data_IF_615731269357
#
_entry.id   IF_615731269357
#
_cell.length_a   1.000
_cell.length_b   1.000
_cell.length_c   1.000
_cell.angle_alpha   90.00
_cell.angle_beta   90.00
_cell.angle_gamma   90.00
#
_symmetry.space_group_name_H-M   'P 1'
#
loop_
_entity.id
_entity.type
_entity.pdbx_description
1 polymer ?
#
# COMPACT_ATOMS: atom_id res chain seq x y z
N UNK A 1 0.07 14.67 -0.89
CA UNK A 1 0.93 15.71 0.21
C UNK A 1 1.51 14.63 0.68
N UNK A 2 2.47 15.14 0.50
CA UNK A 2 3.96 14.45 1.09
C UNK A 2 4.33 15.31 2.24
N UNK A 3 4.52 15.14 3.63
CA UNK A 3 4.92 15.23 4.83
C UNK A 3 6.97 15.10 5.14
N UNK A 4 7.45 15.68 5.68
CA UNK A 4 8.61 16.07 6.33
C UNK A 4 9.05 16.30 7.15
N UNK A 5 9.16 15.31 8.42
CA UNK A 5 9.60 15.96 9.82
C UNK A 5 11.26 16.28 9.69
N UNK A 6 11.87 15.90 9.02
CA UNK A 6 13.38 15.76 9.16
C UNK A 6 14.48 15.83 7.73
N UNK A 7 14.17 15.18 7.30
CA UNK A 7 14.93 14.79 5.12
C UNK A 7 14.10 14.87 4.77
N UNK A 8 13.83 15.62 3.56
CA UNK A 8 13.26 15.17 2.24
C UNK A 8 13.89 14.83 1.51
N UNK A 9 15.49 14.34 1.46
CA UNK A 9 16.30 14.21 -0.13
C UNK A 9 15.34 12.70 -0.55
N UNK A 10 14.51 12.16 -0.41
CA UNK A 10 13.39 11.38 -1.30
C UNK A 10 12.71 12.14 -1.92
N UNK A 11 11.58 13.23 -1.31
CA UNK A 11 11.56 13.71 -2.75
C UNK A 11 12.16 14.95 -3.23
N UNK A 12 13.44 15.40 -3.10
CA UNK A 12 14.47 15.58 -4.00
C UNK A 12 14.64 15.05 -4.99
N UNK A 13 15.13 14.02 -4.86
CA UNK A 13 15.75 12.65 -5.91
C UNK A 13 14.25 12.07 -6.67
N UNK A 14 12.84 12.04 -5.85
CA UNK A 14 11.68 11.34 -6.72
C UNK A 14 10.86 12.58 -7.60
N UNK A 15 10.82 13.70 -7.28
CA UNK A 15 10.33 14.26 -7.87
C UNK A 15 10.41 14.94 -8.91
N UNK A 16 12.22 15.02 -9.63
CA UNK A 16 12.18 15.71 -11.00
C UNK A 16 12.11 14.64 -11.83
N UNK A 17 12.00 13.20 -11.19
CA UNK A 17 11.55 11.76 -11.86
C UNK A 17 9.80 12.26 -12.14
N UNK A 18 9.75 12.20 -12.08
CA UNK A 18 8.30 12.71 -11.69
C UNK A 18 7.09 13.82 -12.43
N UNK A 19 7.72 14.88 -12.67
CA UNK A 19 8.21 15.86 -13.84
C UNK A 19 8.36 16.13 -14.57
N UNK A 20 9.58 15.10 -15.21
CA UNK A 20 10.12 14.47 -16.40
C UNK A 20 9.32 13.90 -16.90
N UNK A 21 8.65 12.74 -16.26
CA UNK A 21 7.23 12.03 -17.08
C UNK A 21 5.85 12.76 -17.29
N UNK A 22 5.82 14.00 -16.99
CA UNK A 22 5.05 14.71 -17.38
C UNK A 22 3.75 14.97 -16.39
N UNK A 23 4.17 14.50 -14.82
CA UNK A 23 3.46 14.71 -13.71
C UNK A 23 3.98 15.90 -12.92
N UNK A 24 2.85 16.87 -12.68
CA UNK A 24 3.09 18.27 -11.92
C UNK A 24 3.53 17.74 -10.06
N UNK A 25 4.49 17.94 -10.29
CA UNK A 25 4.66 18.77 -8.26
C UNK A 25 4.93 20.04 -8.27
N UNK A 26 5.26 20.18 -7.32
CA UNK A 26 5.38 21.32 -6.27
C UNK A 26 5.49 21.37 -4.90
N UNK A 27 6.90 22.23 -4.92
CA UNK A 27 6.77 22.89 -3.17
C UNK A 27 5.56 23.73 -2.73
N UNK A 28 5.35 23.21 -1.16
CA UNK A 28 4.62 24.34 -0.75
C UNK A 28 5.13 24.61 0.63
N UNK A 29 5.51 26.17 0.90
CA UNK A 29 5.19 26.67 2.22
C UNK A 29 4.40 26.32 3.36
N UNK A 30 4.99 26.35 4.51
CA UNK A 30 3.78 25.45 5.32
C UNK A 30 2.80 26.81 5.29
N UNK A 31 2.89 28.19 5.05
CA UNK A 31 1.18 28.66 4.81
C UNK A 31 0.42 28.13 4.27
N UNK A 32 1.01 27.88 2.90
CA UNK A 32 -0.04 27.10 1.87
C UNK A 32 -0.36 25.85 1.79
N UNK A 33 -0.08 25.20 2.65
CA UNK A 33 -0.74 24.07 3.48
C UNK A 33 -1.68 24.67 4.52
N UNK A 34 -1.22 24.96 5.77
CA UNK A 34 -1.93 25.71 6.74
C UNK A 34 -3.49 26.40 6.06
N UNK A 35 -3.27 27.29 5.07
CA UNK A 35 -4.88 27.89 4.11
C UNK A 35 -5.34 26.61 3.67
N UNK A 36 -4.29 25.74 2.94
CA UNK A 36 -4.98 24.95 1.83
C UNK A 36 -5.76 23.67 2.87
N UNK A 37 -4.76 23.35 3.98
CA UNK A 37 -5.42 22.00 4.48
C UNK A 37 -5.65 22.46 5.92
N UNK A 38 -6.20 23.34 6.58
CA UNK A 38 -6.15 23.35 7.79
C UNK A 38 -6.69 22.31 9.03
N UNK A 39 -7.01 21.26 8.45
CA UNK A 39 -7.90 20.12 9.61
C UNK A 39 -6.30 19.26 9.79
N UNK A 40 -4.90 20.08 9.26
CA UNK A 40 -3.82 19.54 9.36
C UNK A 40 -2.95 20.09 10.18
N UNK A 41 -2.60 19.45 11.24
CA UNK A 41 -1.90 19.91 12.69
C UNK A 41 -0.21 19.66 11.85
N UNK A 42 0.45 21.00 11.38
CA UNK A 42 1.56 20.64 10.90
C UNK A 42 2.85 20.60 11.63
N UNK A 43 2.53 20.75 13.39
CA UNK A 43 3.99 20.69 14.30
C UNK A 43 4.77 19.75 14.22
N UNK A 44 5.83 20.40 14.04
CA UNK A 44 7.11 19.31 13.83
C UNK A 44 7.44 18.95 12.28
N UNK A 45 6.36 19.57 11.16
CA UNK A 45 6.77 19.76 9.96
C UNK A 45 7.77 20.42 9.28
N UNK A 46 8.70 20.19 8.38
CA UNK A 46 9.68 21.18 8.29
C UNK A 46 9.50 21.55 6.41
N UNK A 47 9.02 20.17 5.59
CA UNK A 47 8.83 20.69 3.93
C UNK A 47 7.39 19.66 3.77
N UNK A 48 6.65 19.88 2.61
CA UNK A 48 6.01 19.85 1.64
C UNK A 48 5.73 19.82 0.92
N UNK A 49 5.43 18.54 0.02
CA UNK A 49 5.23 18.67 -1.61
C UNK A 49 3.81 18.19 -2.04
N UNK A 50 3.16 19.10 -2.90
CA UNK A 50 1.93 18.24 -3.86
C UNK A 50 2.48 18.01 -5.14
N UNK A 51 1.73 16.60 -5.07
CA UNK A 51 1.56 16.29 -6.28
C UNK A 51 0.14 16.20 -7.19
N UNK A 52 0.21 17.05 -8.12
CA UNK A 52 -1.36 17.31 -8.55
C UNK A 52 -2.22 16.23 -9.27
N UNK A 53 -1.35 15.06 -9.56
CA UNK A 53 -2.32 13.73 -10.35
C UNK A 53 -2.31 12.53 -9.71
N UNK A 54 -1.98 12.96 -8.44
CA UNK A 54 -1.57 11.57 -7.19
C UNK A 54 -3.03 11.55 -6.29
N UNK A 55 -3.29 10.21 -6.36
CA UNK A 55 -4.32 9.68 -5.75
C UNK A 55 -4.15 8.26 -5.12
N UNK A 56 -5.69 7.87 -5.14
CA UNK A 56 -5.97 5.98 -5.01
C UNK A 56 -6.19 5.71 -5.40
N UNK A 57 -6.09 4.13 -5.66
CA UNK A 57 -6.84 3.18 -6.75
C UNK A 57 -7.79 2.54 -5.02
N UNK A 58 -9.73 2.34 -5.64
CA UNK A 58 -10.33 0.92 -5.13
C UNK A 58 -9.63 -0.07 -5.63
N UNK A 59 -8.44 -0.75 -5.19
CA UNK A 59 -7.63 -2.13 -5.72
C UNK A 59 -8.63 -3.09 -6.32
N UNK A 60 -9.69 -3.39 -5.26
CA UNK A 60 -10.36 -4.40 -5.53
C UNK A 60 -11.17 -4.08 -6.63
N UNK A 61 -11.66 -3.12 -6.76
CA UNK A 61 -12.68 -2.99 -8.13
C UNK A 61 -11.39 -2.53 -9.63
N UNK A 62 -10.75 -1.96 -9.25
CA UNK A 62 -9.27 -2.16 -10.53
C UNK A 62 -9.22 -3.30 -10.69
N UNK A 63 -8.81 -4.82 -9.81
CA UNK A 63 -8.72 -5.56 -10.13
C UNK A 63 -9.69 -6.72 -10.91
N UNK A 64 -11.05 -6.37 -10.35
CA UNK A 64 -12.07 -6.96 -10.98
C UNK A 64 -12.34 -7.00 -12.56
N UNK A 65 -12.39 -5.10 -12.88
CA UNK A 65 -12.19 -4.31 -14.20
C UNK A 65 -10.99 -5.17 -15.08
N UNK A 66 -9.93 -5.31 -14.60
CA UNK A 66 -9.01 -5.49 -15.45
C UNK A 66 -9.37 -7.10 -15.40
N UNK A 67 -9.57 -7.79 -15.06
CA UNK A 67 -9.86 -9.53 -14.86
C UNK A 67 -11.31 -9.57 -16.18
N UNK A 68 -12.05 -8.80 -15.65
CA UNK A 68 -13.32 -8.98 -16.46
C UNK A 68 -13.10 -8.28 -18.43
N UNK A 69 -12.10 -7.29 -18.57
CA UNK A 69 -11.48 -6.96 -19.40
C UNK A 69 -10.56 -8.45 -20.53
N UNK A 70 -9.56 -8.90 -19.34
CA UNK A 70 -8.88 -9.95 -19.98
C UNK A 70 -9.60 -11.23 -20.34
N UNK A 71 -10.71 -11.46 -19.38
CA UNK A 71 -11.93 -12.44 -20.01
C UNK A 71 -12.78 -12.22 -21.15
N UNK A 72 -13.12 -10.67 -21.33
CA UNK A 72 -13.81 -10.12 -22.68
C UNK A 72 -12.63 -10.15 -24.38
N UNK A 73 -11.27 -10.10 -23.67
CA UNK A 73 -10.44 -10.16 -24.52
C UNK A 73 -9.79 -11.51 -25.13
N UNK A 74 -10.83 -12.80 -24.30
CA UNK A 74 -10.60 -14.05 -24.58
C UNK A 74 -9.49 -14.74 -24.01
N UNK A 75 -9.29 -14.32 -22.88
CA UNK A 75 -8.29 -14.63 -21.46
C UNK A 75 -9.14 -15.41 -20.73
N UNK A 76 -8.59 -16.74 -20.69
CA UNK A 76 -8.96 -18.01 -19.71
C UNK A 76 -9.03 -17.90 -18.11
N UNK A 77 -9.66 -17.59 -16.99
CA UNK A 77 -9.39 -17.53 -15.81
C UNK A 77 -10.01 -18.26 -14.81
N UNK A 78 -8.87 -18.95 -13.97
CA UNK A 78 -9.13 -20.03 -13.04
C UNK A 78 -8.39 -19.68 -11.44
N UNK A 79 -9.56 -20.08 -10.48
CA UNK A 79 -9.24 -19.65 -9.33
C UNK A 79 -9.10 -20.72 -8.47
N UNK A 80 -7.79 -20.85 -8.66
CA UNK A 80 -6.75 -22.58 -8.59
C UNK A 80 -5.08 -22.59 -7.64
N UNK A 81 -4.94 -22.86 -6.76
CA UNK A 81 -3.61 -22.80 -6.22
C UNK A 81 -3.15 -23.64 -7.30
N UNK A 82 -1.78 -23.02 -7.27
CA UNK A 82 -0.40 -23.41 -8.58
C UNK A 82 0.73 -23.58 -7.68
N UNK A 83 1.31 -24.94 -8.22
CA UNK A 83 2.81 -25.38 -7.78
C UNK A 83 3.52 -25.83 -9.30
N UNK A 84 5.13 -24.95 -9.34
CA UNK A 84 5.55 -25.07 -10.04
C UNK A 84 5.86 -26.74 -10.31
N UNK A 85 5.74 -27.43 -11.32
CA UNK A 85 6.24 -28.67 -11.85
C UNK A 85 7.88 -29.19 -11.98
N UNK A 86 8.21 -30.23 -12.63
CA UNK A 86 9.54 -30.08 -12.66
C UNK A 86 10.39 -29.14 -13.09
N UNK A 87 11.21 -28.93 -12.88
CA UNK A 87 12.36 -27.74 -13.41
C UNK A 87 13.64 -28.86 -13.83
N UNK A 88 13.47 -28.70 -15.32
CA UNK A 88 14.25 -29.38 -16.26
C UNK A 88 15.30 -28.56 -17.24
N UNK A 89 16.53 -28.78 -17.73
CA UNK A 89 17.42 -27.77 -18.09
C UNK A 89 17.24 -26.19 -18.01
N UNK A 90 16.90 -25.51 -16.71
CA UNK A 90 16.35 -24.38 -16.42
C UNK A 90 15.07 -23.70 -16.80
N UNK A 91 14.26 -24.88 -17.48
CA UNK A 91 12.85 -24.22 -17.95
C UNK A 91 12.02 -24.98 -17.39
N UNK A 92 10.64 -24.72 -16.56
CA UNK A 92 9.69 -25.06 -16.05
C UNK A 92 8.41 -25.90 -17.26
N UNK A 93 8.05 -26.99 -16.66
CA UNK A 93 7.70 -27.91 -18.25
C UNK A 93 6.04 -28.01 -17.96
N UNK A 94 5.75 -27.77 -16.22
CA UNK A 94 3.95 -27.38 -16.69
C UNK A 94 3.87 -26.89 -15.10
N UNK A 95 2.82 -26.60 -14.96
CA UNK A 95 1.98 -25.95 -13.85
C UNK A 95 1.50 -27.04 -12.96
N UNK A 96 1.56 -27.23 -11.64
CA UNK A 96 0.35 -28.53 -11.17
C UNK A 96 -0.73 -27.61 -10.32
N UNK A 97 -1.69 -28.05 -10.46
CA UNK A 97 -3.22 -27.14 -9.91
C UNK A 97 -3.70 -28.01 -9.08
N UNK A 98 -4.44 -27.26 -8.16
CA UNK A 98 -5.18 -28.14 -6.81
C UNK A 98 -5.86 -29.01 -7.13
N UNK A 99 -6.66 -29.27 -8.13
CA UNK A 99 -7.97 -29.93 -8.53
C UNK A 99 -7.07 -31.03 -9.42
N UNK A 100 -5.63 -31.51 -8.91
CA UNK A 100 -4.92 -32.18 -9.63
C UNK A 100 -4.20 -32.31 -11.07
N UNK A 101 -5.18 -31.67 -12.07
CA UNK A 101 -5.01 -30.87 -13.42
C UNK A 101 -3.07 -30.27 -13.67
N UNK A 102 -2.90 -30.35 -15.09
CA UNK A 102 -1.96 -29.85 -15.16
C UNK A 102 -1.66 -28.42 -16.47
N UNK A 103 -1.00 -27.74 -16.27
CA UNK A 103 -1.02 -26.34 -17.41
C UNK A 103 0.36 -26.28 -18.00
N UNK A 104 0.24 -26.15 -19.41
CA UNK A 104 1.46 -26.03 -20.38
C UNK A 104 1.42 -24.96 -21.15
N UNK A 105 2.69 -24.40 -20.70
CA UNK A 105 2.62 -22.93 -21.73
C UNK A 105 4.01 -22.99 -22.12
N UNK A 106 4.15 -21.88 -22.82
CA UNK A 106 5.57 -21.22 -23.80
C UNK A 106 6.17 -20.72 -22.50
N UNK A 107 5.41 -19.49 -22.03
CA UNK A 107 5.68 -19.00 -20.85
C UNK A 107 4.85 -18.76 -19.34
N UNK A 108 5.76 -18.60 -18.39
CA UNK A 108 4.75 -19.07 -17.21
C UNK A 108 5.12 -17.54 -16.84
N UNK A 109 4.79 -16.52 -16.15
CA UNK A 109 4.78 -15.32 -14.78
C UNK A 109 4.17 -15.56 -13.74
N UNK A 110 4.93 -15.42 -12.68
CA UNK A 110 4.51 -15.52 -11.37
C UNK A 110 4.57 -14.49 -10.73
N UNK A 111 3.46 -13.85 -10.46
CA UNK A 111 3.52 -12.52 -9.59
C UNK A 111 2.66 -12.54 -8.53
N UNK A 112 2.66 -13.77 -7.96
CA UNK A 112 2.81 -14.40 -6.73
C UNK A 112 2.49 -13.46 -5.12
N UNK A 113 3.39 -12.31 -5.40
CA UNK A 113 3.84 -11.51 -4.34
C UNK A 113 4.25 -12.33 -3.50
N UNK A 114 3.65 -12.06 -1.88
CA UNK A 114 4.67 -12.79 -0.96
C UNK A 114 4.59 -14.43 -1.12
N UNK A 115 4.00 -14.71 -1.50
CA UNK A 115 4.11 -16.37 -1.67
C UNK A 115 5.92 -16.89 -2.44
N UNK A 116 6.21 -15.83 -3.38
CA UNK A 116 7.23 -16.27 -3.98
C UNK A 116 8.14 -17.03 -3.36
N UNK A 117 8.38 -16.68 -2.38
CA UNK A 117 9.75 -17.14 -1.29
C UNK A 117 9.27 -18.96 -0.84
N UNK A 118 7.97 -19.14 -1.14
CA UNK A 118 7.39 -20.36 -0.26
C UNK A 118 7.10 -21.20 -2.26
N UNK A 119 6.66 -21.13 -3.27
CA UNK A 119 6.76 -21.24 -4.29
C UNK A 119 8.34 -21.19 -5.05
N UNK A 120 9.29 -20.78 -4.76
CA UNK A 120 10.63 -21.03 -5.26
C UNK A 120 11.56 -20.93 -4.43
N UNK A 121 11.50 -21.75 -2.84
CA UNK A 121 11.85 -21.92 -1.89
C UNK A 121 14.08 -21.60 -2.34
N UNK A 122 14.06 -22.54 -3.19
CA UNK A 122 15.85 -22.93 -3.36
C UNK A 122 16.31 -21.10 -4.32
N UNK A 123 15.63 -20.46 -4.52
CA UNK A 123 15.55 -19.11 -5.39
C UNK A 123 15.45 -17.82 -4.71
N UNK A 124 14.44 -17.69 -3.57
CA UNK A 124 13.97 -16.78 -3.39
C UNK A 124 13.51 -16.66 -1.62
N UNK A 125 13.90 -17.67 -1.15
CA UNK A 125 13.54 -17.95 0.34
C UNK A 125 14.42 -16.85 0.99
N UNK A 126 15.87 -16.74 0.69
CA UNK A 126 16.83 -15.79 1.38
C UNK A 126 16.41 -14.20 0.88
N UNK A 127 15.95 -14.03 -0.40
CA UNK A 127 15.26 -12.78 -1.04
C UNK A 127 14.65 -11.93 -1.05
N UNK A 128 13.07 -13.11 -0.58
CA UNK A 128 12.13 -12.39 -0.48
C UNK A 128 11.78 -12.31 0.92
N UNK A 129 11.28 -11.53 1.91
CA UNK A 129 11.11 -11.28 3.61
C UNK A 129 9.41 -10.59 3.64
N UNK A 130 7.89 -11.68 3.93
CA UNK A 130 7.26 -11.32 3.87
C UNK A 130 6.81 -10.81 5.22
N UNK A 131 6.45 -9.49 4.87
CA UNK A 131 6.25 -8.98 6.90
C UNK A 131 4.73 -8.80 6.85
N UNK A 132 3.97 -8.17 7.95
CA UNK A 132 3.11 -7.84 8.42
C UNK A 132 2.61 -6.58 8.15
N UNK A 133 1.83 -6.17 7.92
CA UNK A 133 1.33 -4.51 7.78
C UNK A 133 -0.53 -4.32 8.13
N UNK A 134 -0.88 -3.72 8.84
CA UNK A 134 -1.98 -3.41 9.67
C UNK A 134 -2.65 -1.91 8.72
N UNK A 135 -3.50 -1.74 8.79
CA UNK A 135 -4.53 -0.70 8.03
C UNK A 135 -5.51 -0.38 8.70
N UNK A 136 -6.18 0.76 9.02
CA UNK A 136 -7.02 1.08 10.02
C UNK A 136 -7.92 2.31 9.23
N UNK A 137 -9.20 2.07 9.34
CA UNK A 137 -9.76 2.87 8.80
C UNK A 137 -11.25 3.50 9.39
N UNK A 138 -11.24 5.03 9.69
CA UNK A 138 -11.69 5.95 11.22
C UNK A 138 -13.01 6.39 10.61
N UNK A 139 -14.01 6.48 11.34
CA UNK A 139 -15.04 7.24 10.85
C UNK A 139 -14.88 8.11 10.77
N UNK A 140 -15.29 9.58 9.97
CA UNK A 140 -14.80 10.88 10.03
C UNK A 140 -16.09 11.60 10.46
N UNK A 141 -15.73 13.07 10.92
CA UNK A 141 -17.11 13.65 12.17
C UNK A 141 -17.82 14.01 11.76
N UNK A 142 -19.08 13.83 12.01
CA UNK A 142 -20.19 14.02 11.44
C UNK A 142 -20.77 15.59 11.18
N UNK A 143 -20.95 15.45 9.95
CA UNK A 143 -21.15 16.70 9.59
C UNK A 143 -20.30 17.74 9.10
N UNK A 144 -18.79 17.37 9.33
CA UNK A 144 -17.34 17.79 8.77
C UNK A 144 -17.42 16.84 7.17
N UNK A 145 -16.83 17.74 6.33
CA UNK A 145 -16.52 17.05 4.81
C UNK A 145 -15.15 17.37 5.02
N UNK A 146 -14.36 18.09 5.80
CA UNK A 146 -12.40 18.68 5.71
C UNK A 146 -11.82 17.59 5.38
N UNK A 147 -12.21 16.38 5.87
CA UNK A 147 -11.45 15.37 6.22
C UNK A 147 -12.13 14.07 4.75
N UNK A 148 -12.69 14.58 3.49
CA UNK A 148 -12.95 13.66 2.84
C UNK A 148 -12.09 14.20 1.57
N UNK A 149 -12.04 13.05 0.99
CA UNK A 149 -11.43 13.43 -0.71
C UNK A 149 -11.99 14.52 -1.59
N UNK A 150 -13.07 15.44 -1.65
CA UNK A 150 -13.35 16.50 -1.89
C UNK A 150 -12.60 17.67 -1.77
N UNK A 151 -12.10 17.57 -0.41
CA UNK A 151 -11.39 18.56 0.57
C UNK A 151 -10.12 17.93 0.91
N UNK A 152 -9.36 17.02 0.73
CA UNK A 152 -8.47 16.27 1.30
C UNK A 152 -7.85 15.43 0.07
N UNK A 153 -6.12 15.65 -0.04
CA UNK A 153 -5.67 14.80 -0.99
C UNK A 153 -4.96 13.32 -0.01
N UNK A 154 -5.20 12.42 -0.79
CA UNK A 154 -3.83 11.29 -0.31
C UNK A 154 -3.11 11.93 0.28
N UNK A 155 -2.10 11.48 1.63
CA UNK A 155 -0.75 11.57 2.29
C UNK A 155 -0.05 10.81 2.51
N UNK A 156 1.12 10.87 2.68
CA UNK A 156 2.34 10.54 3.39
C UNK A 156 3.04 11.33 4.45
N UNK A 157 3.71 11.04 5.39
CA UNK A 157 4.01 11.72 6.42
C UNK A 157 5.59 10.98 6.80
N UNK A 158 6.85 11.15 5.92
CA UNK A 158 7.78 11.00 6.59
C UNK A 158 8.81 11.58 7.95
N UNK A 159 8.93 10.21 8.63
CA UNK A 159 9.59 10.61 10.07
C UNK A 159 10.33 9.32 10.14
N UNK A 160 10.31 8.99 11.80
CA UNK A 160 10.83 7.77 12.66
C UNK A 160 10.23 6.92 11.78
N UNK A 161 8.42 6.74 11.71
CA UNK A 161 7.55 5.98 11.50
C UNK A 161 7.14 6.65 10.33
N UNK A 162 6.45 6.16 9.15
CA UNK A 162 6.19 6.91 7.75
C UNK A 162 4.69 5.76 7.88
N UNK A 163 3.94 7.51 7.81
CA UNK A 163 2.59 7.64 8.24
C UNK A 163 2.14 7.57 6.77
N UNK A 164 0.70 7.09 6.25
CA UNK A 164 0.12 7.28 5.00
C UNK A 164 -1.13 7.06 5.22
N UNK A 165 -2.04 7.58 4.36
CA UNK A 165 -3.29 7.48 4.28
C UNK A 165 -4.49 7.96 3.41
N UNK A 166 -5.48 7.93 2.96
CA UNK A 166 -6.19 7.69 2.31
C UNK A 166 -7.69 9.09 3.16
N UNK A 167 -8.24 9.95 2.42
CA UNK A 167 -8.97 10.58 2.92
C UNK A 167 -10.56 10.02 2.85
N UNK A 168 -11.56 10.51 3.83
CA UNK A 168 -12.65 9.46 3.91
C UNK A 168 -13.61 9.56 2.72
N UNK A 169 -13.17 8.89 1.90
CA UNK A 169 -13.97 8.16 0.67
C UNK A 169 -14.77 6.77 0.78
N UNK A 170 -16.08 6.54 -0.11
CA UNK A 170 -16.52 5.53 -0.38
C UNK A 170 -17.26 4.65 0.76
N UNK A 171 -17.53 5.77 1.86
CA UNK A 171 -18.49 5.27 3.32
C UNK A 171 -17.60 4.74 3.99
N UNK A 172 -16.25 3.55 3.69
CA UNK A 172 -15.10 3.29 4.64
C UNK A 172 -14.31 4.20 5.73
N UNK A 173 -14.86 5.20 5.60
CA UNK A 173 -13.79 6.36 6.35
C UNK A 173 -12.58 6.49 5.80
N UNK A 174 -11.74 7.51 6.82
CA UNK A 174 -10.55 7.69 7.18
C UNK A 174 -9.57 6.59 7.50
N UNK A 175 -8.71 6.58 6.12
CA UNK A 175 -7.53 5.57 6.47
C UNK A 175 -6.26 5.90 6.99
N UNK A 176 -5.45 5.04 7.86
CA UNK A 176 -4.34 5.51 8.09
C UNK A 176 -3.59 4.10 7.99
N UNK A 177 -2.36 4.11 7.92
CA UNK A 177 -1.34 3.03 8.43
C UNK A 177 -0.19 3.49 8.11
N UNK A 178 1.14 2.55 9.19
CA UNK A 178 1.80 2.63 9.53
C UNK A 178 2.63 2.00 8.59
N UNK A 179 3.84 2.52 6.83
CA UNK A 179 4.70 1.66 6.19
C UNK A 179 6.01 1.42 6.57
N UNK A 180 6.13 1.30 7.86
CA UNK A 180 7.30 1.18 8.42
C UNK A 180 7.58 -0.84 8.26
N UNK A 181 8.78 -1.59 7.68
CA UNK A 181 8.89 -2.73 7.71
C UNK A 181 7.82 -3.25 9.29
N UNK A 182 7.09 -4.46 8.64
CA UNK A 182 6.59 -4.95 10.25
C UNK A 182 7.34 -5.98 10.48
N UNK A 183 7.33 -6.76 11.58
CA UNK A 183 7.52 -8.36 11.60
C UNK A 183 7.25 -9.09 10.40
N UNK A 184 8.06 -10.56 10.37
CA UNK A 184 8.12 -11.20 9.53
C UNK A 184 6.64 -11.88 9.42
N UNK A 185 6.13 -12.38 8.95
CA UNK A 185 4.62 -12.68 8.40
C UNK A 185 4.59 -13.91 7.49
N UNK A 186 3.78 -14.84 8.26
CA UNK A 186 3.51 -16.39 6.99
C UNK A 186 2.32 -15.46 6.09
N UNK A 187 2.52 -15.61 5.13
CA UNK A 187 1.69 -15.18 3.99
C UNK A 187 0.07 -15.86 4.29
N UNK A 188 0.49 -17.03 4.47
CA UNK A 188 -1.02 -18.29 4.37
C UNK A 188 -1.34 -18.56 5.69
N UNK A 189 -0.84 -18.68 6.89
CA UNK A 189 -1.28 -19.39 8.45
C UNK A 189 -0.93 -18.12 9.04
N UNK A 190 -0.50 -16.79 8.52
CA UNK A 190 -0.14 -15.67 9.46
C UNK A 190 -1.50 -15.03 10.35
N UNK A 191 -1.35 -14.80 11.39
CA UNK A 191 -2.74 -14.16 12.28
C UNK A 191 -3.52 -12.98 11.56
N UNK A 192 -4.27 -12.82 10.97
CA UNK A 192 -5.07 -11.86 10.46
C UNK A 192 -5.78 -10.57 11.03
N UNK A 193 -5.78 -10.91 12.70
CA UNK A 193 -6.06 -10.05 13.83
C UNK A 193 -5.39 -9.01 13.99
N UNK A 194 -5.70 -7.46 13.84
CA UNK A 194 -4.98 -6.36 14.27
C UNK A 194 -4.63 -6.37 15.53
N UNK A 195 -2.92 -5.62 15.85
CA UNK A 195 -2.87 -5.89 16.79
C UNK A 195 -3.31 -4.55 17.60
N UNK A 196 -3.45 -4.43 18.93
CA UNK A 196 -4.12 -3.60 19.85
C UNK A 196 -3.20 -2.32 20.01
N UNK A 197 -1.79 -2.44 20.02
CA UNK A 197 -0.35 -1.79 20.24
C UNK A 197 -0.41 -1.08 18.41
N UNK A 198 -1.00 -1.61 17.23
CA UNK A 198 -1.35 -1.38 16.33
C UNK A 198 -2.36 -0.08 16.09
N UNK A 199 -3.00 -0.36 16.44
CA UNK A 199 -4.59 0.39 16.83
C UNK A 199 -4.08 1.85 17.64
N UNK A 200 -3.63 1.50 18.98
CA UNK A 200 -3.07 2.45 19.66
C UNK A 200 -2.36 3.35 19.14
N UNK A 201 -1.39 3.13 18.44
CA UNK A 201 -0.32 3.65 17.06
C UNK A 201 -1.08 4.51 16.44
N UNK A 202 -2.21 3.83 15.85
CA UNK A 202 -2.29 4.85 14.67
C UNK A 202 -3.30 5.88 15.27
N UNK A 203 -4.46 5.60 16.52
CA UNK A 203 -4.82 6.52 17.40
C UNK A 203 -4.18 7.97 17.84
N UNK A 204 -2.98 7.65 18.31
CA UNK A 204 -1.93 8.34 18.80
C UNK A 204 -1.80 9.25 17.81
N UNK A 205 -0.90 8.54 16.20
CA UNK A 205 -0.47 9.54 15.12
C UNK A 205 -2.00 10.41 14.62
N UNK A 206 -3.15 10.18 14.71
CA UNK A 206 -4.18 10.63 14.43
C UNK A 206 -4.78 11.96 14.84
N UNK A 207 -4.61 11.43 16.71
CA UNK A 207 -4.74 12.66 17.69
C UNK A 207 -4.16 14.01 17.61
N UNK A 208 -2.79 13.30 17.14
CA UNK A 208 -1.65 14.72 16.84
C UNK A 208 -1.88 15.02 15.26
N UNK A 209 -1.76 14.53 14.38
CA UNK A 209 -1.59 14.93 13.02
C UNK A 209 -2.83 15.65 12.46
N UNK A 210 -4.08 14.55 12.88
CA UNK A 210 -5.42 15.37 12.40
C UNK A 210 -6.60 15.27 13.53
N UNK A 211 -6.05 16.72 14.41
CA UNK A 211 -6.68 16.81 15.55
C UNK A 211 -8.59 16.61 15.74
N UNK A 212 -8.89 16.81 14.65
CA UNK A 212 -10.69 16.12 14.11
C UNK A 212 -11.18 14.52 14.27
N UNK A 213 -9.68 13.89 14.37
CA UNK A 213 -9.73 12.40 14.49
C UNK A 213 -9.21 11.94 15.60
N UNK A 214 -9.34 12.64 16.52
CA UNK A 214 -8.78 12.39 17.84
C UNK A 214 -9.40 10.87 18.91
N UNK A 215 -10.61 10.98 18.27
CA UNK A 215 -11.49 10.38 19.56
C UNK A 215 -12.67 9.52 18.03
N UNK A 216 -12.14 9.09 16.91
CA UNK A 216 -12.97 8.65 15.69
C UNK A 216 -13.29 7.28 15.93
N UNK A 217 -14.23 6.47 15.67
CA UNK A 217 -14.58 5.51 15.87
C UNK A 217 -13.89 4.44 14.99
N UNK A 218 -13.16 3.44 15.48
CA UNK A 218 -13.06 2.16 14.44
C UNK A 218 -14.01 1.56 13.69
N UNK A 219 -14.12 1.97 11.84
CA UNK A 219 -15.00 1.14 11.39
C UNK A 219 -14.49 -0.03 10.76
N UNK A 220 -13.31 0.11 10.52
CA UNK A 220 -12.34 -1.62 10.00
C UNK A 220 -11.32 -1.62 10.37
N UNK A 221 -10.33 -2.54 10.74
CA UNK A 221 -8.49 -2.71 10.44
C UNK A 221 -8.66 -4.07 9.50
N UNK A 222 -7.30 -4.30 9.06
CA UNK A 222 -7.06 -5.06 8.35
C UNK A 222 -5.47 -5.69 8.27
N UNK A 223 -4.77 -6.54 8.27
CA UNK A 223 -3.72 -7.21 7.83
C UNK A 223 -3.40 -7.49 6.91
N UNK A 224 -2.73 -6.89 6.33
CA UNK A 224 -1.92 -6.70 4.92
C UNK A 224 -0.44 -7.22 5.21
N UNK A 225 0.37 -7.72 4.19
CA UNK A 225 1.28 -8.39 3.78
C UNK A 225 2.42 -7.36 2.70
N UNK A 226 3.29 -7.21 3.33
CA UNK A 226 4.55 -7.16 2.38
C UNK A 226 5.92 -7.91 1.74
N UNK A 227 5.84 -7.75 0.35
CA UNK A 227 7.43 -8.33 0.24
C UNK A 227 8.13 -6.96 0.25
N UNK A 228 9.40 -7.79 1.01
CA UNK A 228 10.45 -6.78 0.79
C UNK A 228 11.91 -7.71 0.21
N UNK A 229 12.27 -7.17 -0.52
CA UNK A 229 13.83 -7.42 -0.85
C UNK A 229 14.58 -7.25 0.15
N UNK A 230 15.78 -7.25 0.37
CA UNK A 230 16.44 -6.53 1.35
C UNK A 230 17.21 -5.73 1.29
N UNK A 231 17.40 -4.66 -0.06
CA UNK A 231 17.50 -3.36 -0.28
C UNK A 231 16.32 -2.60 -0.84
N UNK A 232 15.45 -2.80 -0.58
CA UNK A 232 13.93 -2.11 -1.07
C UNK A 232 13.77 -2.18 -2.35
N UNK A 233 14.56 -2.64 -2.96
CA UNK A 233 14.63 -2.84 -5.00
C UNK A 233 13.74 -4.08 -5.43
N UNK A 234 12.63 -3.71 -6.33
CA UNK A 234 11.96 -4.75 -7.10
C UNK A 234 12.69 -5.60 -7.90
N UNK A 235 12.41 -6.77 -7.93
CA UNK A 235 13.10 -8.27 -8.61
C UNK A 235 11.89 -8.55 -9.59
N UNK A 236 12.16 -8.60 -10.76
CA UNK A 236 11.79 -9.01 -11.82
C UNK A 236 12.46 -9.94 -12.46
#
# INVERSE_FOLDING_TARGET
LWFFQVDDTYAQKSLPIVNQAGLKSEQLSKKEVEKKFPQIDLNGLKSFYYEHEAGYLPARHCCQVVLENFVKKGGEYKQLAVEPGKILNNKLSELILSDGSKLNADSYVFACGPWLSKIFPNALKDIITPTRQEVFFFGTPYGDSSLFESNMPVWVDFGKKIWYGIPGADWRGFKVADDTRGVEFDPTSGDRTSSETGLESARNYLAKRFPLMKDAPLLESRVCQYENSPDGNYII
#
